data_IF_526972600811
#
_entry.id   IF_526972600811
#
_cell.length_a   1.000
_cell.length_b   1.000
_cell.length_c   1.000
_cell.angle_alpha   90.00
_cell.angle_beta   90.00
_cell.angle_gamma   90.00
#
_symmetry.space_group_name_H-M   'P 1'
#
loop_
_entity.id
_entity.type
_entity.pdbx_description
1 polymer ?
#
# COMPACT_ATOMS: atom_id res chain seq x y z
N UNK A 1 -39.32 -4.03 6.33
CA UNK A 1 -38.85 -4.37 6.90
C UNK A 1 -36.97 -4.88 6.35
N UNK A 2 -36.05 -4.08 6.70
CA UNK A 2 -35.06 -3.62 5.65
C UNK A 2 -34.02 -5.62 5.07
N UNK A 3 -33.85 -5.46 4.04
CA UNK A 3 -33.16 -5.91 3.11
C UNK A 3 -31.41 -5.45 4.32
N UNK A 4 -30.88 -6.54 5.20
CA UNK A 4 -29.66 -6.14 5.85
C UNK A 4 -28.98 -6.71 4.43
N UNK A 5 -28.15 -5.18 3.82
CA UNK A 5 -27.14 -4.99 2.80
C UNK A 5 -26.27 -5.74 3.56
N UNK A 6 -25.89 -6.90 3.63
CA UNK A 6 -24.40 -7.65 4.39
C UNK A 6 -23.37 -7.00 2.88
N UNK A 7 -22.98 -5.69 3.52
CA UNK A 7 -21.66 -5.38 2.41
C UNK A 7 -20.77 -6.78 2.96
N UNK A 8 -20.30 -7.08 1.49
CA UNK A 8 -19.79 -8.36 1.42
C UNK A 8 -18.27 -7.58 1.41
N UNK A 9 -17.68 -7.00 2.50
CA UNK A 9 -16.35 -6.18 2.46
C UNK A 9 -15.83 -7.44 2.12
N UNK A 10 -15.06 -7.67 0.99
CA UNK A 10 -13.94 -8.16 0.36
C UNK A 10 -12.35 -8.12 0.48
N UNK A 11 -12.15 -8.43 1.77
CA UNK A 11 -10.40 -8.17 1.57
C UNK A 11 -9.77 -8.87 1.38
N UNK A 12 -8.53 -8.12 0.24
CA UNK A 12 -8.09 -9.56 -0.26
C UNK A 12 -6.38 -8.78 -0.45
N UNK A 13 -5.97 -10.53 0.17
CA UNK A 13 -4.27 -10.11 -0.23
C UNK A 13 -3.96 -10.92 -1.29
N UNK A 14 -3.11 -10.49 -1.69
CA UNK A 14 -2.70 -11.83 -3.00
C UNK A 14 -0.92 -10.77 -3.05
N UNK A 15 -0.57 -10.86 -4.34
CA UNK A 15 1.05 -10.84 -4.90
C UNK A 15 1.14 -9.72 -4.89
N UNK A 16 1.27 -8.96 -5.24
CA UNK A 16 1.42 -7.36 -6.39
C UNK A 16 1.92 -7.85 -7.53
N UNK A 17 1.44 -7.56 -8.46
CA UNK A 17 1.76 -7.39 -10.15
C UNK A 17 2.35 -6.19 -10.44
N UNK A 18 3.28 -5.79 -11.25
CA UNK A 18 3.50 -4.31 -11.55
C UNK A 18 3.05 -3.27 -11.60
N UNK A 19 1.67 -3.34 -11.99
CA UNK A 19 1.08 -2.67 -12.32
C UNK A 19 0.49 -2.34 -11.03
N UNK A 20 0.68 -2.81 -9.88
CA UNK A 20 0.27 -2.36 -8.36
C UNK A 20 1.16 -1.47 -8.11
N UNK A 21 2.50 -1.13 -8.39
CA UNK A 21 3.66 -0.49 -8.22
C UNK A 21 3.45 0.91 -7.81
N UNK A 22 2.49 2.12 -8.80
CA UNK A 22 1.59 2.98 -8.47
C UNK A 22 1.26 3.07 -6.90
N UNK A 23 0.10 2.55 -7.06
CA UNK A 23 -0.39 2.27 -5.79
C UNK A 23 0.14 2.39 -4.17
N UNK A 24 1.18 1.30 -4.29
CA UNK A 24 2.01 0.45 -3.27
C UNK A 24 2.97 1.93 -3.05
N UNK A 25 3.50 2.67 -4.25
CA UNK A 25 4.26 3.97 -3.87
C UNK A 25 3.41 4.99 -2.91
N UNK A 26 2.32 5.00 -3.04
CA UNK A 26 1.47 5.83 -2.60
C UNK A 26 1.16 5.60 -1.15
N UNK A 27 0.59 4.53 -1.20
CA UNK A 27 0.35 4.07 0.12
C UNK A 27 1.36 3.58 1.29
N UNK A 28 2.76 3.86 0.94
CA UNK A 28 3.98 3.98 1.27
C UNK A 28 4.21 5.07 1.64
N UNK A 29 4.17 6.40 0.74
CA UNK A 29 4.48 7.67 1.24
C UNK A 29 3.57 7.98 2.31
N UNK A 30 2.40 7.64 1.43
CA UNK A 30 0.90 8.42 3.09
C UNK A 30 1.57 7.86 4.55
N UNK A 31 2.05 6.19 4.19
CA UNK A 31 2.20 5.59 5.53
C UNK A 31 3.42 6.50 6.38
N UNK A 32 4.01 6.43 5.67
CA UNK A 32 5.72 7.22 6.35
C UNK A 32 5.50 8.83 6.69
N UNK A 33 4.64 9.66 5.62
CA UNK A 33 4.07 11.11 6.37
C UNK A 33 3.30 10.74 7.52
N UNK A 34 2.66 9.92 7.73
CA UNK A 34 1.72 10.13 8.91
C UNK A 34 2.57 9.64 10.01
N UNK A 35 3.48 8.69 10.08
CA UNK A 35 4.60 8.36 11.21
C UNK A 35 5.56 9.65 11.16
N UNK A 36 5.59 9.91 10.58
CA UNK A 36 6.73 11.03 10.70
C UNK A 36 6.18 12.41 11.18
N UNK A 37 5.23 12.59 11.13
CA UNK A 37 4.30 13.57 11.81
C UNK A 37 4.27 13.01 13.19
N UNK A 38 3.81 12.01 13.27
CA UNK A 38 3.79 11.65 14.75
C UNK A 38 4.93 11.39 15.68
N UNK A 39 6.05 11.12 15.23
CA UNK A 39 7.17 10.93 15.69
C UNK A 39 7.83 11.89 15.59
N UNK A 40 7.71 13.32 15.64
CA UNK A 40 8.86 14.18 15.59
C UNK A 40 10.33 13.99 14.98
N UNK A 41 10.12 13.24 13.77
CA UNK A 41 11.14 12.64 13.43
C UNK A 41 11.60 13.47 12.27
N UNK A 42 13.04 14.47 11.65
CA UNK A 42 13.16 15.24 11.13
C UNK A 42 14.03 14.85 9.38
N UNK A 43 14.46 13.02 9.88
CA UNK A 43 15.25 12.80 8.71
C UNK A 43 14.46 12.17 7.70
N UNK A 44 14.50 12.40 5.99
CA UNK A 44 13.50 11.46 5.63
C UNK A 44 13.99 10.14 5.78
N UNK A 45 12.96 9.43 5.81
CA UNK A 45 13.42 7.44 5.11
C UNK A 45 13.76 7.08 3.99
N UNK A 46 14.82 6.17 4.12
CA UNK A 46 14.84 5.82 2.52
C UNK A 46 13.74 5.39 1.92
N UNK A 47 12.14 4.97 2.74
CA UNK A 47 11.02 4.47 1.93
C UNK A 47 10.15 6.16 1.35
N UNK A 48 11.11 7.43 1.67
CA UNK A 48 10.28 8.68 1.36
C UNK A 48 10.67 9.19 -0.19
N UNK A 49 12.08 8.14 -0.09
CA UNK A 49 13.01 8.57 -1.57
C UNK A 49 13.23 7.56 -2.51
N UNK A 50 11.92 6.60 -2.23
CA UNK A 50 11.89 5.04 -3.04
C UNK A 50 11.36 5.61 -4.28
N UNK A 51 11.02 5.32 -5.61
CA UNK A 51 10.42 5.72 -6.95
C UNK A 51 9.62 4.78 -7.02
N UNK A 52 8.85 5.07 -7.91
CA UNK A 52 7.57 3.49 -8.96
C UNK A 52 8.67 2.89 -9.15
N UNK A 53 9.95 3.20 -9.84
CA UNK A 53 11.20 2.41 -10.32
C UNK A 53 11.71 1.66 -9.38
N UNK A 54 11.80 1.58 -8.23
CA UNK A 54 12.27 1.22 -6.99
C UNK A 54 11.14 -0.17 -6.53
N UNK A 55 9.77 0.69 -6.49
CA UNK A 55 8.77 -0.94 -6.10
C UNK A 55 8.71 -1.71 -7.39
N UNK A 56 8.62 -1.18 -8.30
CA UNK A 56 8.96 -2.28 -9.62
C UNK A 56 9.90 -3.51 -9.35
N UNK A 57 11.22 -3.14 -9.45
CA UNK A 57 12.27 -3.95 -8.97
C UNK A 57 12.12 -4.59 -7.42
N UNK A 58 11.80 -4.30 -6.60
CA UNK A 58 10.86 -5.41 -5.50
C UNK A 58 9.66 -6.39 -6.40
N UNK A 59 9.03 -6.12 -7.05
CA UNK A 59 8.11 -6.68 -7.06
C UNK A 59 8.79 -7.35 -8.27
N UNK A 60 9.69 -7.77 -9.04
CA UNK A 60 10.53 -8.60 -9.76
C UNK A 60 11.18 -9.53 -8.92
N UNK A 61 12.04 -9.13 -7.93
CA UNK A 61 12.74 -9.41 -7.11
C UNK A 61 12.45 -10.13 -5.49
N UNK A 62 11.74 -9.56 -5.29
CA UNK A 62 11.05 -9.63 -4.05
C UNK A 62 9.86 -10.38 -3.89
N UNK A 63 9.17 -10.60 -2.72
CA UNK A 63 7.65 -11.21 -2.22
C UNK A 63 7.06 -9.52 -2.06
N UNK A 64 6.26 -9.33 -2.80
CA UNK A 64 5.35 -8.49 -2.44
C UNK A 64 3.76 -8.50 -2.35
N UNK A 65 3.28 -8.20 -1.33
CA UNK A 65 1.64 -8.67 -1.48
C UNK A 65 0.92 -6.95 -1.56
N UNK A 66 0.03 -6.96 -2.07
CA UNK A 66 -0.62 -5.88 -1.68
C UNK A 66 -2.24 -6.32 -1.11
N UNK A 67 -2.85 -5.44 0.07
CA UNK A 67 -4.12 -5.64 0.49
C UNK A 67 -5.26 -4.76 -0.29
N UNK A 68 -6.05 -5.45 -0.43
CA UNK A 68 -7.26 -4.44 -1.49
C UNK A 68 -8.74 -4.55 -0.61
N UNK A 69 -9.28 -3.19 -0.41
CA UNK A 69 -10.79 -3.62 0.10
C UNK A 69 -11.79 -2.70 -1.18
N UNK A 70 -12.33 -3.59 -1.86
CA UNK A 70 -13.40 -3.08 -2.97
C UNK A 70 -12.97 -2.69 -4.32
N UNK A 71 -11.35 -3.56 -4.65
CA UNK A 71 -10.51 -3.72 -5.20
C UNK A 71 -9.47 -2.34 -5.38
N UNK A 72 -9.80 -1.40 -3.89
CA UNK A 72 -8.81 -0.50 -4.09
C UNK A 72 -7.80 -0.75 -3.26
N UNK A 73 -6.58 -0.48 -3.76
CA UNK A 73 -5.34 -0.50 -2.63
C UNK A 73 -5.29 0.45 -1.38
N UNK A 74 -5.12 -0.99 0.12
CA UNK A 74 -5.67 -0.12 1.56
C UNK A 74 -4.03 -0.24 1.75
N UNK A 75 -3.25 -1.05 1.76
CA UNK A 75 -2.04 -1.46 2.18
C UNK A 75 -1.26 -2.43 1.21
N UNK A 76 0.24 -2.60 1.82
CA UNK A 76 1.13 -3.35 1.21
C UNK A 76 2.48 -3.87 2.36
N UNK A 77 3.13 -5.03 1.85
CA UNK A 77 4.37 -5.88 2.90
C UNK A 77 5.22 -6.39 1.81
#
# INVERSE_FOLDING_TARGET
MGTENMFNYAFIIRKAEESDAPAIHEIMQESFEKYMRDSNLTEPLEAMTETVDDILADIRTKEVFIALIDGIAVGSA
#
